data_IF_836957462796
#
_entry.id   IF_836957462796
#
_cell.length_a   1.000
_cell.length_b   1.000
_cell.length_c   1.000
_cell.angle_alpha   90.00
_cell.angle_beta   90.00
_cell.angle_gamma   90.00
#
_symmetry.space_group_name_H-M   'P 1'
#
loop_
_entity.id
_entity.type
_entity.pdbx_description
1 polymer ?
#
# COMPACT_ATOMS: atom_id res chain seq x y z
N UNK A 1 4.73 -10.56 -19.25
CA UNK A 1 5.07 -11.33 -19.43
C UNK A 1 4.48 -12.64 -19.84
N UNK A 2 3.18 -12.28 -20.37
CA UNK A 2 2.23 -13.48 -20.65
C UNK A 2 1.91 -13.17 -22.52
N UNK A 3 2.88 -12.68 -23.03
CA UNK A 3 2.60 -12.41 -23.93
C UNK A 3 1.58 -10.92 -24.78
N UNK A 4 0.90 -10.82 -24.11
CA UNK A 4 0.16 -9.02 -24.18
C UNK A 4 1.32 -8.24 -24.75
N UNK A 5 0.52 -7.20 -25.60
CA UNK A 5 1.32 -5.85 -25.97
C UNK A 5 0.58 -4.82 -24.94
N UNK A 6 1.79 -4.30 -23.85
CA UNK A 6 0.79 -3.49 -22.90
C UNK A 6 1.36 -2.12 -22.65
N UNK A 7 0.82 -1.50 -22.24
CA UNK A 7 1.53 -0.04 -22.24
C UNK A 7 0.91 0.17 -20.89
N UNK A 8 2.08 1.13 -19.82
CA UNK A 8 1.98 1.33 -18.81
C UNK A 8 1.94 2.59 -18.94
N UNK A 9 0.54 3.60 -18.39
CA UNK A 9 0.57 4.56 -18.06
C UNK A 9 0.85 5.30 -16.61
N UNK A 10 1.88 5.84 -16.29
CA UNK A 10 2.25 6.42 -15.51
C UNK A 10 1.87 8.15 -14.96
N UNK A 11 1.30 8.91 -13.82
CA UNK A 11 1.83 10.36 -13.91
C UNK A 11 2.73 10.84 -13.67
N UNK A 12 3.63 9.87 -13.08
CA UNK A 12 5.21 10.61 -12.36
C UNK A 12 5.92 9.83 -12.94
N UNK A 13 7.63 10.24 -13.17
CA UNK A 13 8.68 10.28 -13.60
C UNK A 13 9.18 8.37 -13.45
N UNK A 14 8.38 7.65 -12.55
CA UNK A 14 8.98 6.72 -12.43
C UNK A 14 7.71 5.98 -11.74
N UNK A 15 8.55 3.95 -11.09
CA UNK A 15 7.13 3.19 -11.15
C UNK A 15 7.35 3.42 -9.23
N UNK A 16 6.44 2.71 -8.47
CA UNK A 16 6.19 1.96 -7.33
C UNK A 16 5.26 2.43 -6.50
N UNK A 17 4.35 3.49 -7.08
CA UNK A 17 3.03 3.88 -6.28
C UNK A 17 3.23 4.29 -4.88
N UNK A 18 2.76 3.86 -3.82
CA UNK A 18 3.09 4.78 -2.50
C UNK A 18 4.36 4.60 -2.06
N UNK A 19 4.96 3.14 -2.41
CA UNK A 19 6.41 3.06 -1.70
C UNK A 19 7.31 4.24 -2.31
N UNK A 20 7.51 4.57 -3.13
CA UNK A 20 8.12 5.76 -3.81
C UNK A 20 7.82 7.09 -4.07
N UNK A 21 6.63 7.13 -4.11
CA UNK A 21 5.75 8.46 -4.67
C UNK A 21 4.90 9.01 -3.29
N UNK A 22 5.12 8.24 -2.03
CA UNK A 22 4.44 9.22 -0.97
C UNK A 22 5.44 8.69 0.32
N UNK A 23 7.02 8.13 -0.29
CA UNK A 23 8.04 7.73 1.17
C UNK A 23 7.27 6.91 1.97
N UNK A 24 6.37 5.75 1.73
CA UNK A 24 5.96 5.12 3.00
C UNK A 24 6.62 3.48 3.13
N UNK A 25 7.30 3.46 4.39
CA UNK A 25 8.29 1.85 4.36
C UNK A 25 8.20 1.69 5.82
N UNK A 26 8.15 0.28 6.02
CA UNK A 26 8.30 -0.48 5.34
C UNK A 26 7.20 -1.63 4.88
N UNK A 27 7.70 -2.23 3.91
CA UNK A 27 6.68 -3.13 3.22
C UNK A 27 6.36 -4.22 4.29
N UNK A 28 5.13 -4.06 4.55
CA UNK A 28 3.93 -4.89 5.82
C UNK A 28 2.92 -5.69 5.08
N UNK A 29 2.85 -7.06 5.08
CA UNK A 29 3.76 -7.77 5.10
C UNK A 29 3.84 -9.11 4.41
N UNK A 30 4.56 -9.92 4.42
CA UNK A 30 4.87 -10.91 2.90
C UNK A 30 4.76 -11.98 3.80
N UNK A 31 4.38 -12.24 4.90
CA UNK A 31 3.93 -13.49 5.81
C UNK A 31 3.19 -13.24 7.00
N UNK A 32 2.99 -14.23 7.16
CA UNK A 32 1.85 -14.86 7.87
C UNK A 32 2.46 -15.82 9.26
N UNK A 33 2.60 -15.58 10.29
CA UNK A 33 3.65 -16.22 10.91
C UNK A 33 4.83 -16.68 10.23
N UNK A 34 4.81 -17.65 9.53
CA UNK A 34 6.44 -18.85 9.18
C UNK A 34 5.90 -18.63 7.79
N UNK A 35 4.80 -18.80 7.65
CA UNK A 35 4.76 -18.98 6.05
C UNK A 35 4.95 -17.39 5.04
N UNK A 36 5.31 -17.33 4.22
CA UNK A 36 5.14 -16.74 2.97
C UNK A 36 4.26 -17.01 2.06
N UNK A 37 3.23 -15.92 2.43
CA UNK A 37 1.62 -16.13 1.61
C UNK A 37 1.73 -15.16 0.16
N UNK A 38 2.82 -14.28 0.69
CA UNK A 38 2.84 -13.14 -0.77
C UNK A 38 3.91 -13.85 -1.40
N UNK A 39 4.24 -14.53 -2.80
CA UNK A 39 5.05 -14.70 -3.70
C UNK A 39 5.07 -14.69 -5.08
N UNK A 40 5.37 -14.86 -5.96
CA UNK A 40 5.81 -14.44 -7.50
C UNK A 40 6.28 -13.38 -7.71
N UNK A 41 5.53 -12.34 -8.81
CA UNK A 41 6.41 -11.01 -8.63
C UNK A 41 6.68 -10.33 -7.78
N UNK A 42 6.07 -10.23 -6.71
CA UNK A 42 6.51 -9.61 -5.29
C UNK A 42 7.84 -9.89 -5.05
N UNK A 43 8.15 -11.30 -4.85
CA UNK A 43 9.21 -11.90 -4.36
C UNK A 43 10.05 -11.60 -5.32
N UNK A 44 10.02 -11.91 -6.60
CA UNK A 44 11.37 -11.57 -7.87
C UNK A 44 11.33 -9.87 -7.94
N UNK A 45 10.99 -9.01 -7.41
CA UNK A 45 11.08 -7.82 -7.22
C UNK A 45 12.21 -7.84 -5.92
N UNK A 46 11.68 -7.95 -4.86
CA UNK A 46 12.14 -8.06 -3.76
C UNK A 46 13.52 -8.74 -3.95
N UNK A 47 13.92 -9.97 -4.41
CA UNK A 47 15.55 -10.85 -4.72
C UNK A 47 15.74 -9.76 -5.68
N UNK A 48 15.77 -9.06 -6.40
CA UNK A 48 16.30 -8.15 -7.29
C UNK A 48 16.93 -7.33 -6.44
N UNK A 49 16.04 -6.17 -5.66
CA UNK A 49 16.13 -5.11 -4.51
C UNK A 49 17.24 -5.59 -3.61
N UNK A 50 17.66 -6.93 -3.21
CA UNK A 50 18.31 -7.60 -2.06
C UNK A 50 19.80 -7.82 -3.37
N UNK A 51 19.20 -8.33 -4.15
CA UNK A 51 20.94 -8.39 -5.25
C UNK A 51 21.28 -7.62 -5.40
N UNK A 52 20.56 -6.13 -5.74
CA UNK A 52 21.32 -4.61 -5.94
C UNK A 52 21.89 -3.81 -4.80
N UNK A 53 21.72 -4.66 -3.44
CA UNK A 53 21.72 -3.83 -2.23
C UNK A 53 21.14 -2.70 -2.12
N UNK A 54 19.47 -2.71 -2.14
CA UNK A 54 18.40 -1.75 -1.62
C UNK A 54 17.37 -2.38 -1.26
N UNK A 55 17.68 -3.68 -0.59
CA UNK A 55 16.58 -4.12 0.09
C UNK A 55 17.76 -5.06 1.16
N UNK A 56 17.09 -5.85 2.57
CA UNK A 56 17.60 -6.29 3.56
C UNK A 56 16.87 -7.71 3.52
N UNK A 57 16.42 -7.93 3.05
CA UNK A 57 15.35 -8.85 2.70
C UNK A 57 13.89 -9.35 3.80
N UNK A 58 13.16 -10.08 3.66
CA UNK A 58 12.34 -10.23 4.70
C UNK A 58 12.86 -10.32 6.49
N UNK A 59 12.41 -9.47 7.05
CA UNK A 59 12.93 -9.44 8.71
C UNK A 59 11.47 -9.83 9.96
N UNK A 60 11.75 -10.37 10.88
CA UNK A 60 10.87 -10.60 11.64
C UNK A 60 10.42 -8.42 12.01
N UNK A 61 8.94 -8.93 12.06
CA UNK A 61 8.87 -7.53 12.57
C UNK A 61 9.02 -6.45 13.74
N UNK A 62 10.04 -5.89 13.90
CA UNK A 62 10.69 -5.18 15.17
C UNK A 62 10.00 -4.31 16.49
N UNK A 63 8.45 -4.21 15.84
CA UNK A 63 7.26 -4.05 16.78
C UNK A 63 6.14 -4.72 16.86
N UNK A 64 5.95 -6.01 16.45
CA UNK A 64 5.56 -6.74 16.72
C UNK A 64 4.04 -7.08 16.43
N UNK A 65 3.95 -5.85 15.24
CA UNK A 65 2.48 -5.95 14.88
C UNK A 65 2.21 -6.69 13.64
N UNK A 66 3.12 -7.24 12.65
CA UNK A 66 3.00 -8.32 11.91
C UNK A 66 3.81 -9.39 11.96
N UNK A 67 3.87 -10.21 10.97
CA UNK A 67 4.74 -11.33 10.89
C UNK A 67 6.12 -10.95 10.20
N UNK A 68 6.00 -10.22 9.40
CA UNK A 68 7.40 -9.74 9.02
C UNK A 68 7.48 -7.68 8.17
N UNK A 69 8.83 -7.54 8.22
CA UNK A 69 8.72 -6.38 7.29
C UNK A 69 9.70 -6.64 6.65
N UNK A 70 9.32 -5.41 5.66
CA UNK A 70 10.82 -5.68 4.65
C UNK A 70 11.48 -4.03 4.30
N UNK A 71 12.61 -3.30 4.47
CA UNK A 71 13.04 -2.23 4.94
C UNK A 71 13.49 -1.86 3.76
N UNK A 72 13.33 -0.96 2.32
CA UNK A 72 14.54 -0.73 1.46
C UNK A 72 14.39 0.31 1.10
N UNK A 73 15.48 0.75 -0.07
CA UNK A 73 15.47 1.85 -0.83
C UNK A 73 14.54 2.44 -1.89
N UNK A 74 13.70 3.56 -1.50
CA UNK A 74 13.22 3.91 -2.54
C UNK A 74 13.31 4.09 -3.94
N UNK A 75 14.58 4.93 -3.86
CA UNK A 75 15.78 5.22 -5.37
C UNK A 75 15.65 3.92 -6.46
N UNK A 76 16.30 2.61 -5.13
CA UNK A 76 16.52 1.49 -5.73
C UNK A 76 15.38 0.98 -6.03
N UNK A 77 14.12 1.14 -5.96
CA UNK A 77 12.96 0.31 -6.29
C UNK A 77 12.52 0.92 -7.14
N UNK A 78 13.02 2.36 -7.62
CA UNK A 78 12.30 2.59 -8.91
C UNK A 78 12.90 2.61 -10.33
N UNK A 79 14.05 2.07 -9.63
CA UNK A 79 14.81 1.40 -10.91
C UNK A 79 14.86 -0.11 -11.16
N UNK A 80 14.26 -1.06 -10.49
CA UNK A 80 13.93 -2.28 -10.27
C UNK A 80 12.93 -2.28 -11.24
N UNK A 81 11.62 -1.74 -10.50
CA UNK A 81 10.91 -2.14 -11.34
C UNK A 81 10.66 -1.25 -12.88
N UNK A 82 11.58 -0.42 -12.85
CA UNK A 82 11.41 0.03 -14.57
C UNK A 82 11.91 -1.02 -15.29
N UNK A 83 13.47 -1.65 -14.95
CA UNK A 83 13.89 -2.65 -15.18
C UNK A 83 12.89 -4.04 -15.40
N UNK A 84 12.20 -4.39 -14.51
CA UNK A 84 11.44 -5.53 -14.72
C UNK A 84 10.06 -5.29 -15.77
N UNK A 85 10.09 -4.05 -15.92
CA UNK A 85 8.87 -3.86 -16.60
C UNK A 85 9.02 -3.81 -17.94
N UNK A 86 10.29 -3.19 -18.48
CA UNK A 86 11.49 -3.15 -20.01
C UNK A 86 11.19 -4.58 -20.20
N UNK A 87 12.33 -5.32 -18.64
CA UNK A 87 12.29 -6.61 -19.18
C UNK A 87 11.31 -7.68 -19.88
N UNK A 88 9.97 -7.12 -19.34
CA UNK A 88 8.64 -7.68 -19.64
C UNK A 88 8.17 -7.03 -21.00
N UNK A 89 8.98 -6.22 -21.49
CA UNK A 89 8.27 -5.57 -22.97
C UNK A 89 7.51 -4.98 -22.88
N UNK A 90 6.97 -4.07 -21.37
CA UNK A 90 6.32 -3.03 -21.17
C UNK A 90 6.36 -1.66 -22.25
N UNK A 91 5.37 -0.88 -22.68
CA UNK A 91 5.79 0.23 -22.71
C UNK A 91 5.24 0.92 -22.08
N UNK A 92 6.58 2.11 -21.55
CA UNK A 92 6.26 2.92 -19.96
C UNK A 92 5.64 4.63 -21.19
N UNK A 93 5.19 4.97 -20.39
CA UNK A 93 4.37 6.41 -20.46
C UNK A 93 4.31 7.03 -19.20
N UNK A 94 5.40 7.56 -18.91
CA UNK A 94 5.46 8.53 -17.53
C UNK A 94 5.19 10.02 -18.03
N UNK A 95 4.72 10.78 -17.02
CA UNK A 95 4.41 12.13 -17.29
C UNK A 95 2.80 12.16 -18.24
N UNK A 96 2.04 11.26 -17.67
CA UNK A 96 1.03 11.05 -18.63
C UNK A 96 0.15 10.88 -17.43
N UNK A 97 -1.30 11.73 -17.63
CA UNK A 97 -2.70 11.49 -16.80
C UNK A 97 -3.59 10.98 -17.98
N UNK A 98 -4.53 10.31 -17.17
CA UNK A 98 -5.52 9.82 -17.25
C UNK A 98 -6.59 10.78 -17.21
N UNK A 99 -7.38 10.92 -18.64
CA UNK A 99 -8.45 12.48 -18.24
C UNK A 99 -9.80 11.23 -18.57
N UNK A 100 -10.23 10.70 -19.16
CA UNK A 100 -11.63 9.96 -18.92
C UNK A 100 -11.36 8.89 -20.11
N UNK A 101 -12.48 8.28 -20.73
CA UNK A 101 -12.59 7.13 -21.81
C UNK A 101 -13.81 7.51 -22.20
N UNK A 102 -14.05 6.52 -23.17
CA UNK A 102 -15.25 6.37 -24.11
C UNK A 102 -15.63 4.88 -23.48
N UNK A 103 -17.37 4.79 -23.34
CA UNK A 103 -17.82 3.78 -23.44
C UNK A 103 -18.87 3.11 -24.39
N UNK A 104 -18.62 1.87 -25.24
CA UNK A 104 -20.05 1.98 -25.91
C UNK A 104 -20.39 0.11 -25.38
N UNK A 105 -21.52 0.25 -25.04
CA UNK A 105 -22.52 -1.37 -24.44
C UNK A 105 -21.58 -2.09 -23.86
N UNK A 106 -21.01 -1.21 -22.72
CA UNK A 106 -20.57 -2.18 -21.49
C UNK A 106 -18.97 -2.25 -21.90
N UNK A 107 -18.44 -1.56 -22.83
CA UNK A 107 -16.98 -2.01 -23.61
C UNK A 107 -16.24 -0.73 -23.77
N UNK A 108 -15.06 -0.34 -22.79
CA UNK A 108 -14.27 0.75 -22.89
C UNK A 108 -13.85 0.61 -24.46
N UNK A 109 -14.04 1.99 -24.90
CA UNK A 109 -13.14 1.52 -26.46
C UNK A 109 -11.90 1.82 -26.27
N UNK A 110 -11.92 3.88 -25.67
CA UNK A 110 -10.77 4.54 -25.96
C UNK A 110 -10.44 5.13 -24.31
N UNK A 111 -9.16 4.84 -23.60
CA UNK A 111 -8.50 6.18 -23.18
C UNK A 111 -7.75 7.50 -23.42
N UNK A 112 -8.35 8.82 -22.57
CA UNK A 112 -8.04 10.20 -23.13
C UNK A 112 -6.69 10.11 -21.98
N UNK A 113 -6.09 10.66 -22.14
CA UNK A 113 -4.90 10.59 -21.65
C UNK A 113 -3.97 12.20 -21.86
N UNK A 114 -3.32 12.75 -21.23
CA UNK A 114 -2.68 14.30 -21.14
C UNK A 114 -1.51 13.88 -21.66
N UNK A 115 -0.79 14.59 -21.87
CA UNK A 115 0.64 14.94 -21.81
C UNK A 115 1.08 16.54 -21.93
N UNK A 116 2.53 16.57 -21.90
CA UNK A 116 3.20 18.31 -22.44
C UNK A 116 3.10 18.30 -23.69
N UNK A 117 3.05 16.81 -24.19
CA UNK A 117 2.27 17.12 -25.83
C UNK A 117 1.22 17.29 -26.46
N UNK A 118 0.62 17.46 -25.44
CA UNK A 118 -1.31 17.28 -25.51
C UNK A 118 -1.89 15.87 -25.73
N UNK A 119 -3.33 16.13 -26.34
CA UNK A 119 -3.97 14.85 -25.53
C UNK A 119 -3.83 13.52 -26.59
N UNK A 120 -3.48 12.33 -25.86
CA UNK A 120 -3.41 10.96 -26.69
C UNK A 120 -5.02 10.28 -26.59
N UNK A 121 -5.02 9.31 -27.56
CA UNK A 121 -6.06 8.53 -27.10
C UNK A 121 -5.72 6.71 -28.04
N UNK A 122 -5.89 6.10 -26.32
CA UNK A 122 -5.35 4.78 -26.97
C UNK A 122 -6.63 3.88 -26.55
N UNK A 123 -6.33 2.99 -27.75
CA UNK A 123 -7.65 1.68 -27.78
C UNK A 123 -6.88 0.82 -27.09
N UNK A 124 -7.19 -0.31 -26.65
CA UNK A 124 -6.62 -1.55 -25.76
C UNK A 124 -8.00 -2.74 -25.64
N UNK A 125 -7.95 -3.89 -26.10
CA UNK A 125 -8.56 -5.03 -25.45
C UNK A 125 -9.11 -5.26 -24.05
N UNK A 126 -8.25 -4.85 -23.28
CA UNK A 126 -8.15 -4.58 -21.92
C UNK A 126 -7.85 -3.80 -21.00
N UNK A 127 -8.61 -3.15 -20.11
CA UNK A 127 -7.75 -1.82 -19.78
C UNK A 127 -8.12 -2.07 -17.72
N UNK A 128 -6.66 -1.94 -17.37
CA UNK A 128 -6.22 -2.33 -16.10
C UNK A 128 -6.27 -1.14 -15.44
N UNK A 129 -7.29 -0.91 -14.16
CA UNK A 129 -7.32 0.43 -12.77
C UNK A 129 -6.53 0.46 -11.76
N UNK A 130 -5.48 1.15 -12.48
CA UNK A 130 -4.34 0.45 -11.36
C UNK A 130 -4.11 2.33 -10.67
N UNK A 131 -5.24 3.35 -11.09
CA UNK A 131 -5.10 4.57 -10.39
C UNK A 131 -5.05 4.69 -9.43
N UNK A 132 -5.38 3.70 -8.46
CA UNK A 132 -5.35 3.69 -6.60
C UNK A 132 -6.84 4.31 -6.54
N UNK A 133 -7.18 5.26 -7.10
CA UNK A 133 -8.21 5.81 -7.11
C UNK A 133 -10.23 5.82 -7.78
N UNK A 134 -9.42 4.60 -8.43
CA UNK A 134 -10.98 3.94 -9.79
C UNK A 134 -10.88 5.01 -10.76
N UNK A 135 -10.05 5.86 -11.39
CA UNK A 135 -10.12 6.72 -12.26
C UNK A 135 -10.82 6.35 -13.44
N UNK A 136 -10.54 5.45 -13.93
CA UNK A 136 -11.26 4.73 -15.23
C UNK A 136 -12.34 3.88 -14.83
N UNK A 137 -12.73 3.27 -13.98
CA UNK A 137 -13.69 2.50 -13.41
C UNK A 137 -14.60 3.63 -13.12
N UNK A 138 -14.54 4.66 -12.07
CA UNK A 138 -15.86 5.89 -12.30
C UNK A 138 -16.05 6.83 -13.56
N UNK A 139 -14.69 6.71 -14.71
CA UNK A 139 -14.83 7.64 -16.02
C UNK A 139 -16.04 6.67 -16.77
N UNK A 140 -15.54 5.28 -16.61
CA UNK A 140 -16.33 4.23 -17.25
C UNK A 140 -18.14 3.79 -16.81
N UNK A 141 -18.25 4.92 -16.06
CA UNK A 141 -19.59 5.19 -15.22
C UNK A 141 -19.52 3.66 -14.13
N UNK A 142 -18.55 2.95 -13.12
CA UNK A 142 -18.69 1.82 -12.85
C UNK A 142 -19.51 2.57 -11.36
N UNK A 143 -20.26 2.47 -10.74
CA UNK A 143 -20.65 2.48 -9.47
C UNK A 143 -19.20 2.79 -8.29
N UNK A 144 -19.30 3.52 -7.36
CA UNK A 144 -18.00 3.49 -6.41
C UNK A 144 -18.27 4.24 -5.21
N UNK A 145 -18.20 3.62 -4.14
CA UNK A 145 -18.64 4.26 -2.79
C UNK A 145 -17.16 4.89 -2.24
N UNK A 146 -17.49 5.94 -1.57
CA UNK A 146 -15.74 7.18 -1.03
C UNK A 146 -15.96 6.58 0.44
N UNK A 147 -14.88 6.04 0.98
CA UNK A 147 -14.71 6.15 2.58
C UNK A 147 -15.87 4.97 3.27
N UNK A 148 -15.85 5.58 4.41
CA UNK A 148 -17.11 4.53 4.79
C UNK A 148 -18.53 4.96 4.50
N UNK A 149 -19.27 3.90 4.84
CA UNK A 149 -20.67 3.60 4.45
C UNK A 149 -21.66 5.07 4.92
N UNK A 150 -21.04 5.56 6.21
CA UNK A 150 -22.00 6.32 7.24
C UNK A 150 -21.84 7.66 7.15
N UNK A 151 -21.02 8.15 6.47
CA UNK A 151 -20.97 9.22 6.34
C UNK A 151 -19.52 9.94 5.46
N UNK A 152 -19.27 9.08 4.38
CA UNK A 152 -18.52 9.18 3.74
C UNK A 152 -17.04 9.86 3.76
N UNK A 153 -16.95 9.35 5.10
CA UNK A 153 -15.05 9.86 5.54
C UNK A 153 -14.57 8.82 5.12
N UNK A 154 -13.31 8.55 4.45
CA UNK A 154 -12.12 8.05 3.99
C UNK A 154 -10.48 8.19 5.72
N UNK A 155 -10.27 6.94 5.34
CA UNK A 155 -9.02 7.12 6.13
C UNK A 155 -7.74 8.07 6.45
N UNK A 156 -7.54 8.73 7.29
CA UNK A 156 -6.82 9.48 7.19
C UNK A 156 -5.30 9.89 6.51
N UNK A 157 -5.13 10.78 5.82
CA UNK A 157 -4.38 10.47 4.94
C UNK A 157 -2.71 10.61 6.29
N UNK A 158 -1.34 10.64 5.18
CA UNK A 158 0.18 10.52 5.71
C UNK A 158 0.82 11.00 5.33
N UNK A 159 1.58 12.00 5.43
CA UNK A 159 2.55 12.86 4.85
C UNK A 159 3.77 11.79 5.24
N UNK A 160 4.73 10.48 4.98
CA UNK A 160 5.53 10.20 5.64
C UNK A 160 6.84 10.69 5.30
N UNK A 161 7.45 10.93 5.96
CA UNK A 161 9.17 11.45 5.59
C UNK A 161 10.82 10.66 6.48
N UNK A 162 11.33 10.98 5.61
CA UNK A 162 12.72 10.21 5.84
C UNK A 162 13.18 11.22 7.06
N UNK A 163 14.18 10.52 7.69
CA UNK A 163 15.59 11.55 8.78
C UNK A 163 16.34 10.64 8.84
N UNK A 164 17.57 11.11 8.49
CA UNK A 164 18.78 10.58 8.87
C UNK A 164 19.92 11.09 10.31
N UNK A 165 20.95 10.21 10.33
CA UNK A 165 21.80 11.09 11.59
C UNK A 165 21.33 10.74 12.72
N UNK A 166 20.09 9.35 13.07
CA UNK A 166 19.83 9.16 14.35
C UNK A 166 20.97 7.95 14.95
N UNK A 167 20.75 8.14 16.39
CA UNK A 167 21.87 7.47 17.31
C UNK A 167 21.08 6.10 17.23
N UNK A 168 21.19 4.59 16.56
CA UNK A 168 20.66 4.20 16.94
C UNK A 168 21.18 3.22 18.10
N UNK A 169 22.04 3.55 18.53
CA UNK A 169 22.12 2.57 20.08
C UNK A 169 21.59 3.69 21.17
N UNK A 170 21.53 4.42 21.33
CA UNK A 170 20.30 5.35 21.94
C UNK A 170 19.18 5.23 21.94
N UNK A 171 18.20 4.71 20.77
CA UNK A 171 17.22 4.56 20.33
C UNK A 171 17.09 3.21 21.00
N UNK A 172 17.71 2.07 20.87
CA UNK A 172 17.73 0.86 21.32
C UNK A 172 17.69 1.41 22.80
N UNK A 173 18.48 1.78 23.33
CA UNK A 173 18.73 2.02 24.71
C UNK A 173 17.66 2.64 24.96
N UNK A 174 16.88 3.49 24.40
CA UNK A 174 15.77 4.21 25.23
C UNK A 174 14.57 3.32 25.30
N UNK A 175 14.38 2.67 24.15
CA UNK A 175 13.11 1.54 23.91
C UNK A 175 13.68 0.84 25.09
N UNK A 176 14.74 0.06 25.08
CA UNK A 176 14.53 -1.10 26.10
C UNK A 176 14.47 -0.67 27.31
N UNK A 177 14.96 0.46 27.76
CA UNK A 177 14.86 0.75 29.17
C UNK A 177 13.30 1.18 29.78
N UNK A 178 12.77 1.16 28.43
CA UNK A 178 11.33 2.06 28.64
C UNK A 178 10.29 1.29 28.16
N UNK A 179 10.21 -0.29 27.89
CA UNK A 179 8.97 -1.44 27.32
C UNK A 179 8.11 -1.01 28.22
N UNK A 180 7.57 -0.75 29.27
CA UNK A 180 6.34 -0.25 30.21
C UNK A 180 5.48 0.74 28.84
N UNK A 181 6.37 1.73 28.27
CA UNK A 181 6.05 2.97 27.87
C UNK A 181 5.92 2.57 26.18
N UNK A 182 6.24 1.48 25.50
CA UNK A 182 6.48 1.03 24.33
C UNK A 182 4.91 0.06 23.84
N UNK A 183 4.70 0.22 22.78
CA UNK A 183 3.76 -0.79 21.93
C UNK A 183 4.27 -2.27 23.08
N UNK A 184 3.18 -2.80 23.34
CA UNK A 184 2.48 -3.85 23.97
C UNK A 184 3.63 -5.31 23.40
N UNK A 185 3.71 -5.22 22.21
CA UNK A 185 4.32 -5.62 20.83
C UNK A 185 5.69 -6.19 20.88
N UNK A 186 6.44 -4.94 21.67
CA UNK A 186 7.75 -4.49 21.42
C UNK A 186 8.49 -5.35 21.81
N UNK A 187 9.71 -6.41 21.02
CA UNK A 187 10.24 -7.70 21.33
C UNK A 187 11.36 -6.77 22.47
N UNK A 188 11.60 -7.87 23.26
CA UNK A 188 13.14 -7.47 24.23
C UNK A 188 14.55 -8.14 23.55
N UNK A 189 14.69 -8.65 22.57
CA UNK A 189 16.09 -8.90 21.74
C UNK A 189 16.02 -7.90 20.79
N UNK A 190 15.67 -6.63 20.71
CA UNK A 190 15.99 -5.36 19.92
C UNK A 190 17.04 -5.30 19.11
N UNK A 191 18.13 -5.49 20.43
CA UNK A 191 20.02 -5.48 19.84
C UNK A 191 19.83 -6.74 18.98
N UNK A 192 19.47 -7.70 18.71
CA UNK A 192 19.61 -8.95 17.90
C UNK A 192 19.10 -8.62 16.32
N UNK A 193 18.23 -7.53 16.52
CA UNK A 193 17.28 -7.55 14.93
C UNK A 193 18.70 -6.60 14.49
N UNK A 194 19.00 -7.23 12.81
CA UNK A 194 19.20 -6.20 11.97
C UNK A 194 18.65 -4.61 11.67
N UNK A 195 17.20 -4.59 11.66
CA UNK A 195 16.51 -3.07 12.05
C UNK A 195 15.87 -3.32 13.14
N UNK A 196 15.78 -2.15 14.01
CA UNK A 196 14.13 -2.02 14.54
C UNK A 196 13.76 -0.83 14.35
N UNK A 197 12.21 -0.85 14.51
CA UNK A 197 11.75 0.23 14.71
C UNK A 197 10.87 0.84 16.04
N UNK A 198 10.23 1.69 16.00
CA UNK A 198 9.69 2.27 17.53
C UNK A 198 7.92 2.35 17.02
N UNK A 199 7.50 1.52 18.24
CA UNK A 199 6.43 2.09 18.07
C UNK A 199 5.50 2.30 19.89
N UNK A 200 4.84 3.77 20.27
CA UNK A 200 4.83 3.83 21.80
C UNK A 200 5.21 5.38 21.74
N UNK A 201 6.58 4.89 23.39
CA UNK A 201 6.79 6.24 23.68
C UNK A 201 5.65 7.67 24.03
N UNK A 202 4.52 6.55 24.95
CA UNK A 202 3.08 7.54 24.81
C UNK A 202 3.36 9.03 26.13
N UNK A 203 3.66 8.12 26.93
CA UNK A 203 4.73 9.11 27.80
C UNK A 203 5.37 10.60 27.77
N UNK A 204 6.20 10.64 26.23
CA UNK A 204 6.50 11.82 25.12
C UNK A 204 5.65 12.53 24.88
N UNK A 205 4.89 11.83 24.15
CA UNK A 205 3.66 12.66 23.09
C UNK A 205 2.84 13.44 23.78
N UNK A 206 3.01 12.69 25.30
CA UNK A 206 1.58 13.20 26.10
C UNK A 206 2.69 14.52 27.04
N UNK A 207 3.43 14.17 27.23
CA UNK A 207 4.24 15.43 27.70
C UNK A 207 4.71 16.57 26.74
N UNK A 208 4.77 15.94 25.35
CA UNK A 208 4.84 16.98 24.69
C UNK A 208 3.39 18.21 23.97
N UNK A 209 2.17 17.66 24.52
CA UNK A 209 1.13 17.99 24.10
C UNK A 209 0.59 18.60 25.41
N UNK A 210 1.01 18.26 26.79
CA UNK A 210 0.83 18.91 28.00
C UNK A 210 1.83 20.34 27.91
N UNK A 211 2.93 20.15 27.35
CA UNK A 211 3.98 21.26 26.85
C UNK A 211 3.28 22.58 25.67
N UNK A 212 2.33 22.14 24.90
CA UNK A 212 1.45 22.82 23.84
C UNK A 212 2.39 22.56 22.88
N UNK A 213 3.42 21.83 22.92
CA UNK A 213 4.44 21.75 21.54
C UNK A 213 4.31 20.43 20.49
N UNK A 214 3.08 19.99 20.44
CA UNK A 214 2.64 18.49 20.10
C UNK A 214 1.22 18.68 19.66
N UNK A 215 0.43 18.71 18.77
CA UNK A 215 -1.04 19.11 18.58
C UNK A 215 -1.61 18.19 17.41
N UNK A 216 -0.77 17.06 16.94
CA UNK A 216 -0.95 16.08 15.70
C UNK A 216 -1.95 15.24 16.67
N UNK A 217 -3.16 14.94 16.08
CA UNK A 217 -3.81 13.71 17.16
C UNK A 217 -3.32 11.99 16.86
N UNK A 218 -2.00 12.16 17.33
CA UNK A 218 -1.32 11.06 17.44
C UNK A 218 -1.18 10.93 18.65
N UNK A 219 -1.09 9.67 19.52
CA UNK A 219 -0.37 9.25 21.19
C UNK A 219 0.77 8.26 20.76
N UNK A 220 1.14 7.87 19.66
CA UNK A 220 2.18 7.01 19.52
C UNK A 220 3.20 7.54 18.48
N UNK A 221 4.35 7.12 18.66
CA UNK A 221 5.68 7.36 18.11
C UNK A 221 5.44 6.09 16.90
N UNK A 222 6.07 6.41 15.70
CA UNK A 222 5.94 5.45 15.05
C UNK A 222 7.24 5.54 13.94
N UNK A 223 7.64 4.94 14.10
CA UNK A 223 9.08 4.80 13.09
C UNK A 223 10.10 3.92 12.88
N UNK A 224 10.19 3.80 11.77
CA UNK A 224 11.19 2.44 10.88
C UNK A 224 12.20 2.96 10.65
N UNK A 225 13.43 2.09 10.76
CA UNK A 225 14.63 1.99 10.13
C UNK A 225 14.85 1.73 8.87
N UNK A 226 15.43 2.16 8.18
CA UNK A 226 15.31 2.27 6.49
C UNK A 226 16.80 0.63 6.61
N UNK A 227 17.20 0.74 5.57
CA UNK A 227 18.29 -0.55 5.01
C UNK A 227 19.48 0.42 5.25
N UNK A 228 19.29 1.92 5.72
CA UNK A 228 20.40 2.45 5.86
C UNK A 228 20.71 2.64 7.04
N UNK A 229 21.65 2.27 7.71
CA UNK A 229 21.84 2.41 9.39
C UNK A 229 21.66 4.05 9.94
N UNK A 230 20.46 4.06 11.02
CA UNK A 230 20.26 5.63 11.09
C UNK A 230 19.58 6.61 10.47
N UNK A 231 19.05 5.77 9.39
CA UNK A 231 17.68 6.50 8.81
C UNK A 231 16.53 6.10 8.87
N UNK A 232 15.20 6.38 9.04
CA UNK A 232 14.68 6.05 9.73
C UNK A 232 13.40 6.73 8.58
N UNK A 233 12.36 5.85 8.47
CA UNK A 233 10.77 6.31 7.91
C UNK A 233 9.66 7.22 8.92
N UNK A 234 9.65 7.86 9.06
CA UNK A 234 8.25 8.49 10.39
C UNK A 234 6.84 8.93 9.70
N UNK A 235 6.16 7.81 10.39
CA UNK A 235 4.73 7.58 10.00
C UNK A 235 3.87 8.18 11.39
N UNK A 236 4.00 9.50 11.71
CA UNK A 236 3.52 9.92 12.43
C UNK A 236 2.70 11.30 12.50
N UNK A 237 2.81 11.92 10.93
CA UNK A 237 1.48 12.90 10.36
C UNK A 237 0.23 12.45 10.56
N UNK A 238 -1.02 13.41 10.57
CA UNK A 238 -2.52 12.27 10.55
C UNK A 238 -3.36 13.78 10.18
N UNK A 239 -3.92 13.15 8.69
CA UNK A 239 -4.46 14.46 8.33
C UNK A 239 -6.01 13.70 7.17
N UNK A 240 -7.14 14.39 8.34
CA UNK A 240 -8.56 14.06 8.52
C UNK A 240 -9.31 14.56 7.67
N UNK A 241 -10.41 14.41 7.16
CA UNK A 241 -11.36 15.01 7.00
C UNK A 241 -11.40 15.78 5.31
N UNK A 242 -10.28 15.17 4.84
CA UNK A 242 -10.11 15.72 3.49
C UNK A 242 -10.06 14.37 2.42
N UNK A 243 -11.01 15.16 1.28
CA UNK A 243 -11.20 13.93 -0.05
C UNK A 243 -9.71 14.13 -0.88
N UNK A 244 -9.40 12.84 -0.97
CA UNK A 244 -8.50 12.21 -1.46
C UNK A 244 -8.60 12.60 -3.61
N UNK A 245 -10.25 12.71 -3.93
CA UNK A 245 -9.93 13.13 -5.40
C UNK A 245 -10.94 14.62 -5.56
N UNK A 246 -10.72 15.46 -4.50
CA UNK A 246 -11.08 16.77 -4.82
C UNK A 246 -9.68 17.62 -4.85
N UNK A 247 -8.98 18.40 -5.62
CA UNK A 247 -8.17 19.05 -5.66
C UNK A 247 -7.99 19.99 -4.29
N UNK A 248 -8.64 20.68 -4.36
CA UNK A 248 -8.67 21.77 -3.28
C UNK A 248 -8.21 20.94 -1.92
N UNK A 249 -9.18 19.83 -1.46
CA UNK A 249 -9.23 19.59 -0.39
C UNK A 249 -7.28 18.32 -0.04
N UNK A 250 -7.11 17.98 -1.52
CA UNK A 250 -5.88 17.38 -1.71
C UNK A 250 -4.70 17.92 -1.52
N UNK A 251 -4.87 19.93 -1.98
CA UNK A 251 -3.52 20.61 -1.76
C UNK A 251 -4.05 21.14 -0.38
N UNK A 252 -4.72 21.11 0.41
CA UNK A 252 -4.90 21.53 1.85
C UNK A 252 -4.30 20.57 2.61
N UNK A 253 -4.64 19.24 2.14
CA UNK A 253 -3.77 18.05 2.89
C UNK A 253 -2.27 17.71 3.19
N UNK A 254 -1.59 18.16 1.17
CA UNK A 254 -0.28 18.50 1.18
C UNK A 254 0.00 19.45 1.94
N UNK A 255 -0.43 20.97 2.28
CA UNK A 255 0.13 21.92 3.18
C UNK A 255 0.18 21.62 4.37
N UNK A 256 -0.96 21.09 4.85
CA UNK A 256 -1.13 20.19 6.39
C UNK A 256 0.24 19.16 7.10
N UNK A 257 -0.03 18.42 5.44
CA UNK A 257 1.09 17.62 5.80
C UNK A 257 2.53 17.76 5.99
N UNK A 258 3.26 18.75 5.16
CA UNK A 258 4.07 19.82 5.66
C UNK A 258 4.53 20.39 6.94
N UNK A 259 3.39 20.86 7.39
CA UNK A 259 3.49 21.29 8.30
C UNK A 259 3.66 20.65 9.64
N UNK A 260 2.81 19.28 9.83
CA UNK A 260 3.08 18.41 10.68
C UNK A 260 3.78 17.57 10.65
N UNK A 261 5.00 17.28 8.86
CA UNK A 261 6.37 17.01 9.26
C UNK A 261 7.66 17.96 10.06
N UNK A 262 7.20 19.03 9.80
CA UNK A 262 7.85 20.21 10.64
C UNK A 262 7.48 20.26 12.20
N UNK A 263 6.62 19.50 12.67
CA UNK A 263 6.88 19.67 13.85
C UNK A 263 6.65 18.30 14.57
N UNK A 264 6.46 17.43 14.02
CA UNK A 264 7.00 15.90 13.90
C UNK A 264 8.40 15.91 14.86
N UNK A 265 9.39 16.60 13.59
CA UNK A 265 10.61 16.77 13.20
C UNK A 265 11.16 17.70 14.89
N UNK A 266 10.25 18.39 14.98
CA UNK A 266 11.20 18.91 16.54
C UNK A 266 10.96 18.44 17.81
N UNK A 267 9.39 17.71 17.84
CA UNK A 267 9.07 16.74 18.66
C UNK A 267 10.14 15.34 18.97
N UNK A 268 10.29 14.94 17.51
CA UNK A 268 11.21 13.83 17.77
C UNK A 268 13.34 14.43 18.42
N UNK A 269 13.36 15.32 17.79
CA UNK A 269 14.56 16.25 18.53
C UNK A 269 14.78 16.05 19.99
N UNK A 270 13.52 16.63 20.56
CA UNK A 270 13.35 17.57 21.77
C UNK A 270 13.20 16.06 22.78
N UNK A 271 12.24 15.32 22.47
CA UNK A 271 11.56 13.71 23.17
C UNK A 271 12.10 13.00 23.17
N UNK A 272 12.55 12.14 21.98
CA UNK A 272 12.87 11.10 21.67
C UNK A 272 14.55 11.03 21.58
N UNK A 273 14.95 10.22 22.68
CA UNK A 273 16.35 9.56 22.84
C UNK A 273 17.40 9.08 21.75
N UNK A 274 18.55 9.62 20.57
CA UNK A 274 18.74 9.11 19.68
C UNK A 274 18.45 10.34 18.45
N UNK A 275 17.23 10.76 18.47
CA UNK A 275 16.91 11.59 17.31
C UNK A 275 18.00 13.61 17.60
N UNK A 276 18.35 13.41 18.01
CA UNK A 276 18.24 14.73 18.96
C UNK A 276 19.12 15.56 17.61
N UNK A 277 20.33 14.53 16.82
CA UNK A 277 20.84 15.37 15.72
C UNK A 277 20.29 15.14 13.95
N UNK A 278 19.04 14.38 14.39
CA UNK A 278 18.55 13.75 13.29
C UNK A 278 18.29 14.83 11.91
N UNK A 279 18.36 14.69 11.04
CA UNK A 279 17.99 15.79 9.68
C UNK A 279 17.03 15.36 9.29
N UNK A 280 16.00 16.21 8.55
CA UNK A 280 14.66 15.98 7.69
C UNK A 280 15.75 15.64 5.88
N UNK A 281 15.67 13.58 5.71
CA UNK A 281 16.07 13.79 4.39
C UNK A 281 14.98 14.22 3.17
N UNK A 282 14.22 13.74 3.44
CA UNK A 282 13.04 14.29 2.14
C UNK A 282 11.62 14.31 3.01
N UNK A 283 10.74 14.76 2.73
CA UNK A 283 8.60 13.83 2.51
C UNK A 283 8.17 13.42 1.13
N UNK A 284 7.76 12.64 1.05
CA UNK A 284 6.96 11.47 0.41
C UNK A 284 6.65 12.96 -0.60
N UNK A 285 7.18 12.74 -1.79
CA UNK A 285 6.36 13.47 -2.86
C UNK A 285 5.50 14.26 -3.17
N UNK A 286 4.74 13.13 -2.91
CA UNK A 286 3.09 12.72 -2.71
C UNK A 286 2.30 12.18 -1.51
N UNK A 287 1.49 12.71 -1.00
CA UNK A 287 0.73 12.64 0.42
C UNK A 287 0.24 11.09 0.44
N UNK A 288 0.20 10.24 1.29
CA UNK A 288 -0.03 8.78 1.18
C UNK A 288 -1.39 9.19 1.57
N UNK A 289 -2.51 8.36 0.55
CA UNK A 289 -3.73 8.39 0.61
C UNK A 289 -3.67 6.62 0.99
N UNK A 290 -4.53 6.86 2.12
CA UNK A 290 -5.09 4.81 2.44
C UNK A 290 -6.39 4.82 2.53
N UNK A 291 -7.54 5.70 1.86
CA UNK A 291 -8.90 5.19 1.28
C UNK A 291 -9.13 6.34 0.61
N UNK A 292 -9.43 5.93 -0.27
CA UNK A 292 -10.54 6.92 -1.68
C UNK A 292 -12.10 5.65 -2.02
N UNK A 293 -12.56 6.30 -3.39
CA UNK A 293 -13.29 5.32 -4.09
C UNK A 293 -12.96 4.00 -4.18
N UNK A 294 -13.71 3.23 -3.93
CA UNK A 294 -13.61 1.52 -3.90
C UNK A 294 -14.58 1.30 -4.85
N UNK A 295 -14.64 0.16 -6.13
CA UNK A 295 -15.31 0.09 -7.15
C UNK A 295 -16.36 -0.81 -6.48
N UNK A 296 -17.90 -0.90 -6.67
CA UNK A 296 -18.72 -1.78 -6.84
C UNK A 296 -18.80 -2.76 -7.33
N UNK A 297 -18.00 -4.13 -7.39
CA UNK A 297 -17.78 -5.28 -7.65
C UNK A 297 -18.37 -6.20 -7.90
N UNK A 298 -18.34 -7.33 -8.37
CA UNK A 298 -19.41 -8.74 -8.48
C UNK A 298 -19.57 -9.03 -7.13
N UNK A 299 -17.62 -9.13 -6.47
CA UNK A 299 -18.13 -9.48 -4.60
C UNK A 299 -17.54 -8.18 -4.39
N UNK A 300 -17.97 -7.61 -2.88
CA UNK A 300 -17.56 -7.10 -2.32
C UNK A 300 -16.66 -7.32 -0.98
N UNK A 301 -15.62 -7.38 -0.96
CA UNK A 301 -14.95 -8.28 0.75
C UNK A 301 -15.22 -7.62 1.88
N UNK A 302 -15.41 -8.33 3.00
CA UNK A 302 -15.69 -8.19 4.01
C UNK A 302 -14.82 -8.07 5.22
N UNK A 303 -14.86 -7.75 6.22
CA UNK A 303 -13.74 -8.12 7.04
C UNK A 303 -14.13 -9.29 8.14
N UNK A 304 -15.06 -9.92 7.46
CA UNK A 304 -15.81 -11.50 8.36
C UNK A 304 -15.21 -11.96 7.34
N UNK A 305 -15.09 -11.77 5.78
CA UNK A 305 -13.76 -12.75 5.29
C UNK A 305 -12.70 -12.70 5.59
N UNK A 306 -12.03 -11.80 6.09
CA UNK A 306 -10.45 -12.11 6.11
C UNK A 306 -10.70 -12.20 7.73
N UNK A 307 -11.35 -12.30 8.73
CA UNK A 307 -11.42 -12.70 10.23
C UNK A 307 -11.24 -14.44 10.07
N UNK A 308 -12.64 -14.57 9.22
CA UNK A 308 -13.06 -15.98 9.25
C UNK A 308 -12.24 -16.98 8.81
N UNK A 309 -11.03 -16.65 7.79
CA UNK A 309 -10.20 -16.86 7.03
C UNK A 309 -10.70 -17.92 5.71
N UNK A 310 -11.73 -16.86 5.11
CA UNK A 310 -12.01 -17.51 4.14
C UNK A 310 -11.56 -17.55 2.60
N UNK A 311 -11.43 -19.23 2.22
CA UNK A 311 -10.92 -19.34 1.67
C UNK A 311 -12.34 -19.14 -0.17
N UNK A 312 -11.95 -18.30 -0.91
CA UNK A 312 -12.98 -18.21 -2.21
C UNK A 312 -12.30 -19.28 -3.08
N UNK A 313 -13.45 -19.62 -3.81
CA UNK A 313 -12.84 -20.88 -4.84
C UNK A 313 -12.24 -20.37 -6.36
N UNK A 314 -12.64 -18.81 -6.49
CA UNK A 314 -11.50 -17.63 -7.40
C UNK A 314 -10.76 -16.87 -6.92
N UNK A 315 -9.89 -17.41 -5.58
CA UNK A 315 -9.00 -16.74 -4.91
C UNK A 315 -7.78 -16.22 -5.45
N UNK A 316 -7.22 -15.20 -5.47
CA UNK A 316 -6.24 -14.71 -6.93
C UNK A 316 -5.17 -14.25 -5.76
N UNK A 317 -4.88 -13.90 -4.91
CA UNK A 317 -4.26 -13.41 -3.57
C UNK A 317 -4.25 -13.66 -2.36
N UNK A 318 -3.35 -13.94 -1.34
CA UNK A 318 -2.94 -14.13 0.23
C UNK A 318 -2.96 -13.23 0.80
N UNK A 319 -2.82 -12.90 1.70
CA UNK A 319 -2.84 -11.57 2.90
C UNK A 319 -2.78 -12.07 4.06
N UNK A 320 -1.81 -11.99 5.44
CA UNK A 320 -1.07 -11.53 6.65
C UNK A 320 -1.76 -10.57 7.25
N UNK A 321 -1.74 -9.48 6.64
CA UNK A 321 -2.07 -8.50 7.29
C UNK A 321 -2.98 -8.01 8.14
N UNK A 322 -2.89 -7.90 9.38
CA UNK A 322 -4.64 -7.23 10.11
C UNK A 322 -4.67 -6.25 9.62
N UNK A 323 -6.66 -6.60 10.39
CA UNK A 323 -7.61 -5.11 10.21
C UNK A 323 -6.77 -4.18 10.63
N UNK A 324 -6.31 -3.11 10.07
CA UNK A 324 -5.68 -1.64 10.83
C UNK A 324 -6.59 -0.54 10.38
N UNK A 325 -7.79 -0.30 10.86
CA UNK A 325 -8.72 1.07 10.76
C UNK A 325 -8.04 1.86 11.15
N UNK A 326 -7.10 3.19 10.57
CA UNK A 326 -7.18 4.54 10.91
C UNK A 326 -8.83 5.26 11.14
N UNK A 327 -9.15 6.03 12.43
CA UNK A 327 -10.56 6.83 12.40
C UNK A 327 -10.54 7.63 11.50
N UNK A 328 -11.52 8.09 10.86
CA UNK A 328 -11.81 8.96 10.13
C UNK A 328 -11.79 9.92 11.12
N UNK A 329 -12.58 10.43 11.91
CA UNK A 329 -12.77 11.16 13.13
C UNK A 329 -11.65 11.87 13.94
N UNK A 330 -11.15 11.35 13.82
CA UNK A 330 -10.00 11.43 14.84
C UNK A 330 -9.75 10.33 15.70
N UNK A 331 -8.61 10.42 16.97
CA UNK A 331 -9.00 9.60 17.99
C UNK A 331 -7.88 8.14 17.61
N UNK A 332 -8.17 6.86 18.45
CA UNK A 332 -7.11 5.54 17.88
C UNK A 332 -7.36 5.15 16.75
N UNK A 333 -6.17 4.15 16.08
CA UNK A 333 -6.46 2.82 15.57
C UNK A 333 -7.16 1.82 16.04
N UNK A 334 -8.39 1.02 14.95
CA UNK A 334 -9.04 -0.12 15.73
C UNK A 334 -7.96 -1.03 15.14
N UNK A 335 -7.77 -1.88 15.58
CA UNK A 335 -6.87 -3.30 15.13
C UNK A 335 -7.68 -4.55 15.47
N UNK A 336 -7.55 -5.35 15.28
CA UNK A 336 -8.57 -6.61 14.71
C UNK A 336 -7.16 -7.47 13.84
N UNK A 337 -6.86 -8.50 14.97
CA UNK A 337 -5.74 -9.59 14.40
C UNK A 337 -5.92 -10.76 14.05
N UNK A 338 -5.67 -10.87 13.45
CA UNK A 338 -6.16 -12.66 12.64
C UNK A 338 -5.83 -13.44 13.67
N UNK A 339 -6.51 -15.03 13.62
CA UNK A 339 -5.66 -16.02 14.59
C UNK A 339 -4.35 -15.81 14.19
N UNK A 340 -3.06 -16.17 15.27
CA UNK A 340 -1.94 -16.34 14.99
C UNK A 340 -1.31 -17.44 13.62
N UNK A 341 -0.48 -17.23 12.85
CA UNK A 341 -0.08 -17.39 11.66
C UNK A 341 -1.22 -17.74 10.75
N UNK A 342 -2.51 -17.40 10.84
CA UNK A 342 -3.12 -17.65 9.80
C UNK A 342 -3.21 -16.51 8.51
N UNK A 343 -3.87 -16.81 7.40
CA UNK A 343 -4.33 -16.00 6.26
C UNK A 343 -5.31 -16.22 5.63
N UNK A 344 -5.59 -14.92 5.13
CA UNK A 344 -7.20 -14.62 4.32
C UNK A 344 -6.84 -14.59 2.49
N UNK A 345 -8.09 -14.79 1.85
CA UNK A 345 -8.05 -14.60 0.56
C UNK A 345 -8.56 -13.46 -0.15
N UNK A 346 -8.20 -13.29 -1.28
CA UNK A 346 -8.88 -12.11 -2.22
C UNK A 346 -9.40 -13.36 -3.40
N UNK A 347 -10.76 -12.26 -3.55
CA UNK A 347 -11.47 -13.45 -4.74
C UNK A 347 -11.11 -12.34 -5.92
N UNK A 348 -11.04 -12.81 -7.05
CA UNK A 348 -11.25 -12.86 -8.69
C UNK A 348 -12.39 -11.51 -8.79
N UNK A 349 -13.44 -11.49 -8.07
CA UNK A 349 -14.61 -11.04 -8.43
C UNK A 349 -14.70 -9.77 -7.82
N UNK A 350 -13.58 -9.67 -6.49
CA UNK A 350 -13.06 -8.12 -6.44
C UNK A 350 -12.78 -7.49 -7.39
N UNK A 351 -12.24 -7.70 -7.89
CA UNK A 351 -11.63 -6.88 -9.03
C UNK A 351 -12.21 -6.33 -10.13
N UNK A 352 -13.56 -7.35 -10.84
CA UNK A 352 -14.63 -6.83 -11.76
C UNK A 352 -15.55 -6.37 -11.49
N UNK A 353 -15.98 -5.75 -12.39
CA UNK A 353 -17.55 -5.39 -12.41
C UNK A 353 -18.73 -5.37 -13.08
N UNK A 354 -19.93 -5.29 -13.14
CA UNK A 354 -21.02 -6.22 -13.57
C UNK A 354 -21.33 -5.28 -14.90
N UNK A 355 -21.17 -3.81 -14.75
CA UNK A 355 -21.27 -3.12 -16.19
C UNK A 355 -20.14 -2.88 -16.79
N UNK A 356 -18.91 -3.01 -16.92
CA UNK A 356 -18.19 -2.89 -17.60
C UNK A 356 -17.23 -4.20 -17.93
N UNK A 357 -17.04 -4.67 -19.25
CA UNK A 357 -16.56 -6.52 -19.78
C UNK A 357 -15.08 -6.59 -19.53
N UNK A 358 -14.54 -4.94 -20.19
CA UNK A 358 -13.03 -5.12 -20.16
C UNK A 358 -12.07 -4.43 -19.25
N UNK A 359 -12.61 -4.15 -18.23
CA UNK A 359 -12.62 -3.54 -16.77
C UNK A 359 -11.96 -4.52 -15.98
N UNK A 360 -10.33 -4.21 -15.67
CA UNK A 360 -10.36 -5.12 -13.87
C UNK A 360 -9.17 -3.86 -13.19
N UNK A 361 -10.33 -3.91 -12.28
CA UNK A 361 -9.33 -2.68 -10.95
C UNK A 361 -7.93 -3.50 -10.17
N UNK A 362 -6.86 -2.76 -9.77
CA UNK A 362 -5.94 -3.24 -9.61
C UNK A 362 -4.99 -2.08 -8.37
N UNK A 363 -5.38 -2.49 -7.42
CA UNK A 363 -4.85 -1.03 -6.24
C UNK A 363 -6.18 -1.01 -4.95
N UNK A 364 -5.97 -0.05 -4.45
CA UNK A 364 -7.05 0.20 -3.11
C UNK A 364 -8.27 0.36 -3.48
N UNK A 365 -8.35 0.95 -4.41
CA UNK A 365 -9.99 0.78 -5.36
C UNK A 365 -10.88 -0.20 -5.64
N UNK A 366 -10.27 -1.48 -5.29
CA UNK A 366 -10.82 -3.02 -5.22
C UNK A 366 -12.44 -2.77 -4.11
N UNK A 367 -13.12 -3.60 -4.98
CA UNK A 367 -14.49 -3.94 -3.98
C UNK A 367 -14.29 -4.60 -2.92
N UNK A 368 -14.26 -3.69 -2.00
CA UNK A 368 -14.19 -3.98 -0.48
C UNK A 368 -14.72 -3.13 0.57
N UNK A 369 -15.77 -3.59 1.71
CA UNK A 369 -15.92 -2.52 2.99
C UNK A 369 -14.45 -1.36 3.51
N UNK A 370 -15.21 -0.37 4.39
CA UNK A 370 -14.10 0.29 4.53
C UNK A 370 -13.23 -0.58 5.87
N UNK A 371 -13.40 -1.28 6.47
CA UNK A 371 -12.88 -1.74 7.26
C UNK A 371 -11.73 -3.17 6.68
N UNK A 372 -12.72 -3.75 5.45
CA UNK A 372 -11.78 -4.91 4.60
C UNK A 372 -10.93 -4.03 3.97
N UNK A 373 -10.68 -2.95 3.42
CA UNK A 373 -9.79 -2.17 2.83
C UNK A 373 -8.41 -1.83 3.60
N UNK A 374 -8.93 -1.60 4.62
CA UNK A 374 -7.57 -1.49 5.61
C UNK A 374 -6.40 -2.58 5.73
N UNK A 375 -6.86 -3.52 5.48
CA UNK A 375 -5.73 -4.94 5.50
C UNK A 375 -5.42 -5.04 4.37
N UNK A 376 -6.52 -5.06 3.02
CA UNK A 376 -5.61 -5.12 1.68
C UNK A 376 -4.93 -4.12 1.12
N UNK A 377 -5.05 -2.99 1.60
CA UNK A 377 -4.59 -2.42 0.95
C UNK A 377 -3.04 -1.76 1.40
N UNK A 378 -2.77 -2.90 2.02
CA UNK A 378 -1.11 -2.81 1.92
C UNK A 378 -0.26 -3.76 0.80
N UNK A 379 0.55 -2.53 0.80
CA UNK A 379 1.26 -2.83 -0.35
C UNK A 379 1.85 -4.31 -1.06
N UNK A 380 2.40 -5.75 -0.19
CA UNK A 380 3.26 -6.81 -0.28
C UNK A 380 1.28 -7.95 -1.37
N UNK A 381 0.08 -7.40 -0.47
CA UNK A 381 -1.23 -7.80 -0.93
C UNK A 381 -1.38 -7.25 -1.91
N UNK A 382 -1.43 -5.83 -2.44
CA UNK A 382 -1.91 -5.44 -3.53
C UNK A 382 -0.77 -5.64 -4.59
N UNK A 383 0.18 -5.72 -4.36
CA UNK A 383 1.15 -6.21 -5.63
C UNK A 383 0.74 -7.93 -5.80
N UNK A 384 0.79 -8.74 -5.16
CA UNK A 384 -0.01 -9.94 -5.62
C UNK A 384 -1.59 -10.05 -6.11
N UNK A 385 -2.24 -9.11 -6.16
CA UNK A 385 -3.14 -8.53 -6.66
C UNK A 385 -3.11 -8.16 -7.69
N UNK A 386 -2.27 -7.29 -8.19
CA UNK A 386 -1.69 -6.70 -9.56
C UNK A 386 -1.23 -7.74 -10.37
N UNK A 387 -0.18 -8.39 -9.91
CA UNK A 387 -0.12 -9.55 -10.69
C UNK A 387 -1.22 -10.56 -10.93
N UNK A 388 -2.39 -10.83 -10.26
CA UNK A 388 -3.43 -11.91 -10.50
C UNK A 388 -4.57 -10.59 -12.06
N UNK A 389 -4.20 -9.42 -11.17
CA UNK A 389 -4.79 -8.29 -12.67
C UNK A 389 -4.31 -8.46 -14.13
N UNK A 390 -2.89 -8.29 -14.09
CA UNK A 390 -2.10 -8.35 -14.95
C UNK A 390 -2.19 -9.73 -15.81
N UNK A 391 -2.17 -11.00 -15.31
CA UNK A 391 -2.34 -12.02 -15.66
C UNK A 391 -3.80 -12.27 -16.19
N UNK A 392 -5.13 -11.75 -15.52
CA UNK A 392 -6.17 -12.04 -15.90
C UNK A 392 -6.56 -11.38 -17.20
N UNK A 393 -5.86 -9.83 -17.50
CA UNK A 393 -6.07 -9.17 -18.16
C UNK A 393 -5.04 -9.73 -19.65
N UNK A 394 -4.09 -10.33 -19.50
CA UNK A 394 -3.77 -10.69 -20.46
C UNK A 394 -4.32 -12.10 -21.15
N UNK A 395 -5.12 -12.92 -20.05
CA UNK A 395 -5.77 -13.62 -20.44
C UNK A 395 -7.07 -13.47 -21.32
N UNK A 396 -7.81 -12.67 -20.99
CA UNK A 396 -8.78 -11.93 -21.56
C UNK A 396 -8.69 -11.46 -22.79
N UNK A 397 -7.28 -10.71 -23.11
CA UNK A 397 -7.04 -10.36 -24.81
C UNK A 397 -6.24 -11.45 -25.48
N UNK A 398 -6.06 -12.01 -24.90
CA UNK A 398 -6.00 -13.59 -25.51
C UNK A 398 -6.97 -14.60 -26.42
N UNK A 399 -8.00 -14.19 -25.34
CA UNK A 399 -9.79 -15.33 -25.33
C UNK A 399 -10.35 -14.32 -25.95
N UNK A 400 -10.35 -13.26 -26.23
CA UNK A 400 -11.37 -12.40 -26.23
C UNK A 400 -12.60 -12.59 -25.17
N UNK A 401 -12.14 -13.16 -24.53
CA UNK A 401 -13.59 -13.33 -23.31
C UNK A 401 -13.47 -12.14 -22.44
N UNK A 402 -14.97 -11.38 -21.95
CA UNK A 402 -14.98 -10.46 -21.43
C UNK A 402 -14.31 -10.55 -19.84
N UNK A 403 -13.68 -9.97 -18.90
CA UNK A 403 -12.55 -9.65 -18.01
C UNK A 403 -13.67 -10.57 -16.74
N UNK A 404 -14.76 -10.14 -16.58
CA UNK A 404 -15.89 -10.56 -15.55
C UNK A 404 -16.38 -11.64 -15.92
N UNK A 405 -16.05 -12.67 -17.02
CA UNK A 405 -16.43 -13.38 -17.11
C UNK A 405 -15.30 -14.59 -17.76
N UNK A 406 -14.36 -14.48 -16.99
CA UNK A 406 -13.18 -15.40 -17.30
C UNK A 406 -12.72 -16.43 -16.56
N UNK A 407 -12.91 -18.04 -17.18
CA UNK A 407 -12.32 -18.84 -16.28
C UNK A 407 -11.31 -18.61 -15.37
N UNK A 408 -11.97 -18.71 -13.70
CA UNK A 408 -11.02 -18.46 -12.96
C UNK A 408 -10.07 -19.41 -12.20
N UNK A 409 -10.75 -20.81 -12.73
CA UNK A 409 -9.95 -21.88 -12.33
C UNK A 409 -8.15 -21.83 -13.37
N UNK A 410 -8.71 -21.57 -14.82
CA UNK A 410 -7.69 -21.53 -15.42
C UNK A 410 -6.54 -20.39 -14.91
N UNK A 411 -7.01 -19.18 -14.53
CA UNK A 411 -6.12 -18.24 -13.71
C UNK A 411 -5.66 -18.55 -12.86
N UNK A 412 -6.27 -19.22 -11.85
CA UNK A 412 -5.63 -19.63 -10.64
C UNK A 412 -4.11 -20.77 -11.21
N UNK A 413 -4.64 -21.99 -11.59
CA UNK A 413 -3.74 -22.57 -12.35
C UNK A 413 -2.72 -21.99 -13.00
N UNK A 414 -2.65 -20.79 -13.59
CA UNK A 414 -1.53 -20.34 -14.13
C UNK A 414 -0.95 -19.23 -13.32
N UNK A 415 -1.57 -18.60 -12.24
CA UNK A 415 -0.70 -17.96 -10.85
C UNK A 415 -0.08 -19.14 -10.21
N UNK A 416 -0.04 -20.18 -9.76
CA UNK A 416 -0.02 -20.87 -9.05
C UNK A 416 1.60 -21.28 -10.04
N UNK A 417 1.33 -21.87 -11.08
CA UNK A 417 2.30 -21.83 -11.96
C UNK A 417 3.76 -20.60 -11.96
N UNK A 418 2.89 -20.02 -11.75
CA UNK A 418 4.00 -18.45 -11.88
C UNK A 418 4.46 -18.43 -10.16
N UNK A 419 4.15 -18.96 -9.16
CA UNK A 419 4.96 -19.56 -8.13
C UNK A 419 3.90 -18.36 -6.77
N UNK A 420 2.77 -18.17 -7.44
CA UNK A 420 1.92 -17.24 -6.34
C UNK A 420 1.60 -18.20 -5.05
N UNK A 421 1.35 -18.00 -3.91
CA UNK A 421 0.94 -19.26 -2.90
C UNK A 421 -0.39 -18.58 -3.32
N UNK A 422 -1.10 -19.76 -3.32
CA UNK A 422 -2.97 -19.69 -3.42
C UNK A 422 -3.42 -21.22 -2.68
N UNK A 423 -3.00 -20.97 -1.44
CA UNK A 423 -3.18 -22.44 -0.23
C UNK A 423 -3.87 -21.93 0.70
N UNK A 424 -4.74 -23.20 1.10
CA UNK A 424 -5.87 -22.88 2.00
C UNK A 424 -5.24 -22.57 3.39
N UNK A 425 -5.66 -22.03 4.19
CA UNK A 425 -5.31 -22.00 5.50
C UNK A 425 -5.73 -23.04 6.57
N UNK A 426 -5.14 -23.77 7.25
CA UNK A 426 -5.49 -25.09 7.97
C UNK A 426 -5.08 -24.94 9.26
N UNK A 427 -6.14 -24.66 10.42
CA UNK A 427 -5.44 -24.30 11.30
C UNK A 427 -5.14 -25.66 12.70
#
# INVERSE_FOLDING_TARGET
>A
RRGAKTILVEQNGYLGGALTACGTGPQMTYHAGDVQVVRGIPQEMEEEMIRRGFSTGHIPDAVGFCSSTTAFDPEGMKIVWEDMAREAGVTLMYHTVFTGCTVENGVIRTARLYTKGGFYELSAKVFVDASADADVATSAGVTSVYGREEDNLAQPMTMNFHVYGVDREKVCDFVLNNLDDMARYTPRNLRELRHYDISGAFSRIQAAKDAGEFHIDRDTVLCFETNTDGEYVVNMTRIAKHSAVDPFDLTEAEIEGRKQVQETLRFLKKYIPGFENCHLAFSGPNIGIRESRKVDGVYKLTAEDLTDNVMFPDAIAMGGYPIDVHSPDGGNTVHKFLKPGSWYSVPYRSLVTPGVENLIVAGRCLSATHVACSAVRVTPVLMGIAQAAGTAAAQSAHTDMPANKLDTNALREQLKADGVFLEEYKP
#
